data_IF_281183179385
#
_entry.id   IF_281183179385
#
_cell.length_a   1.000
_cell.length_b   1.000
_cell.length_c   1.000
_cell.angle_alpha   90.00
_cell.angle_beta   90.00
_cell.angle_gamma   90.00
#
_symmetry.space_group_name_H-M   'P 1'
#
loop_
_entity.id
_entity.type
_entity.pdbx_description
1 polymer ?
#
# COMPACT_ATOMS: atom_id res chain seq x y z
N UNK A 1 12.21 -16.17 -31.57
CA UNK A 1 12.66 -16.11 -31.13
C UNK A 1 12.47 -15.82 -30.33
N UNK A 2 12.51 -15.78 -30.10
CA UNK A 2 12.94 -15.84 -29.75
C UNK A 2 13.13 -15.08 -29.16
N UNK A 3 13.41 -15.26 -29.24
CA UNK A 3 13.76 -15.30 -28.45
C UNK A 3 13.76 -15.23 -27.55
N UNK A 4 13.98 -15.47 -27.75
CA UNK A 4 14.30 -15.19 -27.41
C UNK A 4 14.12 -15.25 -26.64
N UNK A 5 14.10 -15.32 -26.76
CA UNK A 5 14.53 -14.79 -25.58
C UNK A 5 14.65 -14.55 -25.07
N UNK A 6 14.39 -14.52 -25.48
CA UNK A 6 14.70 -14.32 -24.71
C UNK A 6 14.67 -14.19 -24.17
N UNK A 7 14.55 -14.13 -24.07
CA UNK A 7 14.20 -13.94 -23.19
C UNK A 7 14.23 -14.32 -22.21
N UNK A 8 14.10 -13.98 -21.82
CA UNK A 8 14.06 -13.70 -21.74
C UNK A 8 13.59 -13.49 -20.71
N UNK A 9 14.36 -13.61 -19.93
CA UNK A 9 14.16 -13.40 -19.28
C UNK A 9 13.06 -12.76 -18.60
N UNK A 10 12.92 -12.54 -19.16
CA UNK A 10 12.22 -11.78 -18.25
C UNK A 10 11.13 -11.58 -18.44
N UNK A 11 11.16 -12.22 -18.22
CA UNK A 11 10.58 -12.07 -18.04
C UNK A 11 10.00 -12.97 -17.05
N UNK A 12 9.71 -13.40 -17.67
CA UNK A 12 10.17 -14.56 -16.50
C UNK A 12 8.75 -13.29 -15.80
N UNK A 13 9.15 -12.04 -15.55
CA UNK A 13 8.74 -11.26 -14.68
C UNK A 13 7.08 -11.01 -14.99
N UNK A 14 6.14 -12.10 -14.92
CA UNK A 14 4.89 -11.98 -15.43
C UNK A 14 4.27 -11.42 -13.76
N UNK A 15 3.49 -10.58 -13.74
CA UNK A 15 2.83 -10.01 -12.65
C UNK A 15 1.60 -10.99 -12.20
N UNK A 16 1.26 -11.21 -11.13
CA UNK A 16 0.65 -12.43 -10.21
C UNK A 16 -0.43 -11.28 -9.68
N UNK A 17 -1.89 -11.58 -10.75
CA UNK A 17 -2.51 -9.97 -10.66
C UNK A 17 -3.43 -10.60 -9.49
N UNK A 18 -3.67 -11.92 -9.09
CA UNK A 18 -4.14 -12.06 -7.81
C UNK A 18 -3.62 -12.21 -6.69
N UNK A 19 -2.46 -12.34 -6.53
CA UNK A 19 -1.54 -11.74 -5.16
C UNK A 19 -1.54 -10.52 -4.98
N UNK A 20 -1.58 -9.82 -6.10
CA UNK A 20 -1.63 -8.41 -5.74
C UNK A 20 -2.97 -7.81 -5.48
N UNK A 21 -3.77 -8.32 -5.88
CA UNK A 21 -5.38 -7.82 -5.60
C UNK A 21 -5.68 -8.45 -4.00
N UNK A 22 -4.84 -9.29 -3.32
CA UNK A 22 -4.90 -9.68 -2.28
C UNK A 22 -4.07 -8.94 -1.00
N UNK A 23 -3.80 -8.07 -1.81
CA UNK A 23 -2.73 -6.94 -0.88
C UNK A 23 -3.68 -5.74 -0.78
N UNK A 24 -4.45 -5.61 -1.51
CA UNK A 24 -5.76 -4.75 -1.19
C UNK A 24 -7.34 -4.97 -0.99
N UNK A 25 -7.59 -5.23 0.02
CA UNK A 25 -8.72 -5.64 1.16
C UNK A 25 -10.27 -5.13 0.16
N UNK A 26 -10.25 -3.84 -0.13
CA UNK A 26 -11.09 -3.71 -0.74
C UNK A 26 -12.16 -4.38 -1.49
N UNK A 27 -10.77 -4.71 -2.64
CA UNK A 27 -10.96 -5.70 -3.49
C UNK A 27 -11.44 -7.44 -3.53
N UNK A 28 -11.42 -7.69 -2.20
CA UNK A 28 -12.31 -8.27 -2.05
C UNK A 28 -14.24 -8.36 -1.69
N UNK A 29 -14.27 -7.37 -1.73
CA UNK A 29 -15.17 -7.15 -1.54
C UNK A 29 -16.28 -7.42 -3.23
N UNK A 30 -17.63 -7.85 -2.43
CA UNK A 30 -18.95 -7.89 -3.70
C UNK A 30 -19.63 -7.24 -3.61
N UNK A 31 -20.19 -6.39 -5.09
CA UNK A 31 -21.13 -5.47 -4.87
C UNK A 31 -22.32 -6.05 -5.29
N UNK A 32 -23.58 -5.03 -5.71
CA UNK A 32 -24.94 -5.27 -5.91
C UNK A 32 -25.13 -7.05 -6.85
N UNK A 33 -25.43 -7.93 -5.92
CA UNK A 33 -26.35 -8.93 -6.68
C UNK A 33 -25.28 -9.92 -6.51
N UNK A 34 -24.12 -9.73 -5.61
CA UNK A 34 -22.66 -10.60 -5.37
C UNK A 34 -21.73 -10.44 -6.50
N UNK A 35 -21.86 -9.94 -7.20
CA UNK A 35 -20.89 -9.53 -8.61
C UNK A 35 -19.65 -9.14 -7.71
N UNK A 36 -18.57 -9.17 -8.32
CA UNK A 36 -17.14 -9.14 -8.05
C UNK A 36 -16.89 -7.45 -7.78
N UNK A 37 -16.15 -6.60 -7.09
CA UNK A 37 -15.92 -5.70 -7.59
C UNK A 37 -14.79 -5.39 -8.62
N UNK A 38 -14.93 -4.50 -9.34
CA UNK A 38 -14.29 -3.93 -11.20
C UNK A 38 -13.39 -2.60 -10.02
N UNK A 39 -12.57 -2.12 -9.61
CA UNK A 39 -12.64 -0.76 -9.31
C UNK A 39 -11.41 0.16 -10.41
N UNK A 40 -12.60 1.11 -11.01
CA UNK A 40 -11.83 1.53 -12.31
C UNK A 40 -11.43 3.41 -11.89
N UNK A 41 -11.69 3.47 -11.26
CA UNK A 41 -11.43 4.82 -10.51
C UNK A 41 -10.65 5.77 -9.27
N UNK A 42 -9.29 5.09 -9.73
CA UNK A 42 -8.33 5.64 -9.21
C UNK A 42 -7.77 6.49 -9.57
N UNK A 43 -8.43 7.52 -10.51
CA UNK A 43 -8.32 9.03 -10.86
C UNK A 43 -8.98 10.28 -9.92
N UNK A 44 -10.05 9.28 -9.11
CA UNK A 44 -10.79 9.92 -8.12
C UNK A 44 -9.83 9.57 -6.91
N UNK A 45 -9.82 8.43 -6.60
CA UNK A 45 -8.95 8.00 -5.19
C UNK A 45 -8.34 6.51 -5.43
N UNK A 46 -7.17 6.16 -4.78
CA UNK A 46 -6.86 5.06 -5.11
C UNK A 46 -7.02 4.11 -3.98
N UNK A 47 -7.44 2.79 -4.32
CA UNK A 47 -7.51 2.00 -2.96
C UNK A 47 -5.91 1.75 -2.41
N UNK A 48 -5.94 1.83 -1.13
CA UNK A 48 -5.24 1.40 -0.59
C UNK A 48 -4.17 0.17 0.03
N UNK A 49 -3.29 -0.54 0.07
CA UNK A 49 -2.98 -1.74 0.00
C UNK A 49 -2.92 -2.02 1.70
N UNK A 50 -2.72 -2.78 2.07
CA UNK A 50 -2.92 -3.96 3.56
C UNK A 50 -1.80 -3.29 4.28
N UNK A 51 -0.12 -3.08 3.65
CA UNK A 51 0.68 -2.49 4.32
C UNK A 51 0.45 -1.05 4.85
N UNK A 52 -0.17 -0.43 3.93
CA UNK A 52 -0.09 0.92 4.07
C UNK A 52 -1.33 1.29 5.16
N UNK A 53 -2.23 0.56 4.97
CA UNK A 53 -3.79 0.45 6.28
C UNK A 53 -3.06 0.29 7.33
N UNK A 54 -2.30 -0.77 7.57
CA UNK A 54 -1.66 -1.34 8.72
C UNK A 54 -0.62 -0.36 8.91
N UNK A 55 0.42 0.42 8.69
CA UNK A 55 0.91 1.52 8.96
C UNK A 55 0.61 2.64 9.48
N UNK A 56 -0.62 2.98 9.00
CA UNK A 56 -1.37 3.84 9.21
C UNK A 56 -2.18 3.91 10.95
N UNK A 57 -2.77 2.85 10.89
CA UNK A 57 -3.48 2.44 12.24
C UNK A 57 -2.27 1.69 12.82
N UNK A 58 -1.10 1.72 13.16
CA UNK A 58 -0.31 1.34 13.76
C UNK A 58 0.39 2.41 14.41
N UNK A 59 0.90 3.57 13.78
CA UNK A 59 0.81 4.84 13.92
C UNK A 59 -0.23 5.70 14.64
N UNK A 60 -1.10 5.84 14.29
CA UNK A 60 -2.33 6.28 15.24
C UNK A 60 -2.59 5.80 16.68
N UNK A 61 -2.90 4.54 16.57
CA UNK A 61 -2.47 3.88 18.04
C UNK A 61 -1.98 3.81 18.83
N UNK A 62 -0.70 4.29 18.57
CA UNK A 62 0.88 4.11 19.79
C UNK A 62 1.27 5.43 19.18
N UNK A 63 1.21 5.77 18.61
CA UNK A 63 2.51 7.31 18.20
C UNK A 63 1.76 8.16 17.60
N UNK A 64 0.37 8.38 17.68
CA UNK A 64 -0.21 9.70 17.48
C UNK A 64 0.45 10.98 17.99
N UNK A 65 0.95 11.95 17.50
CA UNK A 65 1.44 13.22 18.14
C UNK A 65 2.07 13.80 16.98
N UNK A 66 2.03 15.01 17.40
CA UNK A 66 3.01 16.51 16.07
C UNK A 66 3.90 15.81 15.65
N UNK A 67 4.05 16.37 14.32
CA UNK A 67 5.59 16.01 14.16
C UNK A 67 6.10 17.11 14.25
N UNK A 68 7.60 17.32 14.33
CA UNK A 68 8.37 18.30 14.65
C UNK A 68 8.11 19.43 15.62
N UNK A 69 7.06 18.87 16.37
CA UNK A 69 6.75 20.01 18.01
C UNK A 69 7.08 19.24 19.35
N UNK A 70 7.02 19.70 20.04
CA UNK A 70 6.64 19.00 21.33
C UNK A 70 8.34 18.18 21.93
N UNK A 71 8.22 18.23 23.13
CA UNK A 71 9.86 17.28 23.21
C UNK A 71 9.76 16.12 23.88
N UNK A 72 8.40 15.78 23.93
CA UNK A 72 8.40 14.66 24.32
C UNK A 72 8.47 13.57 24.07
N UNK A 73 8.47 11.51 24.16
CA UNK A 73 8.49 10.73 23.44
C UNK A 73 7.52 10.98 22.68
N UNK A 74 6.82 10.94 22.34
CA UNK A 74 5.53 10.61 21.51
C UNK A 74 5.58 11.83 20.28
N UNK A 75 6.38 12.66 20.72
CA UNK A 75 6.26 13.71 19.52
C UNK A 75 7.59 13.16 18.94
N UNK A 76 8.79 12.96 19.31
CA UNK A 76 10.09 12.20 19.23
C UNK A 76 9.56 11.15 17.94
N UNK A 77 8.87 9.97 18.77
CA UNK A 77 8.42 8.90 17.77
C UNK A 77 7.66 9.69 16.32
N UNK A 78 7.05 10.07 16.26
CA UNK A 78 6.08 10.52 15.21
C UNK A 78 7.06 11.27 14.47
N UNK A 79 8.07 11.90 14.87
CA UNK A 79 8.95 13.41 13.82
C UNK A 79 9.95 12.12 12.89
N UNK A 80 10.10 11.37 14.11
CA UNK A 80 11.13 10.06 13.42
C UNK A 80 10.30 9.64 12.45
N UNK A 81 9.46 8.91 12.48
CA UNK A 81 8.51 8.28 11.57
C UNK A 81 8.49 8.89 10.49
N UNK A 82 8.26 10.09 10.59
CA UNK A 82 7.72 11.47 8.93
C UNK A 82 8.89 11.52 8.40
N UNK A 83 10.43 11.65 9.48
CA UNK A 83 11.35 11.77 8.63
C UNK A 83 12.29 10.71 7.94
N UNK A 84 12.01 9.01 8.53
CA UNK A 84 12.19 8.50 7.87
C UNK A 84 11.12 7.73 6.44
N UNK A 85 10.18 8.14 6.77
CA UNK A 85 9.42 7.99 5.34
C UNK A 85 9.93 9.27 4.24
N UNK A 86 9.98 10.29 5.00
CA UNK A 86 10.72 11.86 3.84
C UNK A 86 12.15 11.11 3.01
N UNK A 87 12.99 9.85 3.63
CA UNK A 87 14.41 9.97 3.28
C UNK A 87 14.33 8.42 2.50
N UNK A 88 13.16 7.76 2.33
CA UNK A 88 12.58 6.45 2.00
C UNK A 88 12.70 6.54 -0.40
#
# INVERSE_FOLDING_TARGET
MVSTDVSVPLETKVIDVQAVRRDFPLLARTVRSGQPLVYLDSGATSQKPLAVLDAEREFLVRSNAPVHRGAYQLGEEATDAYEAARLA
#
